data_IF_565684960599
#
_entry.id   IF_565684960599
#
_cell.length_a   1.000
_cell.length_b   1.000
_cell.length_c   1.000
_cell.angle_alpha   90.00
_cell.angle_beta   90.00
_cell.angle_gamma   90.00
#
_symmetry.space_group_name_H-M   'P 1'
#
loop_
_entity.id
_entity.type
_entity.pdbx_description
1 polymer ?
#
# COMPACT_ATOMS: atom_id res chain seq x y z
N UNK A 1 -11.51 25.08 1.88
CA UNK A 1 -9.68 25.07 1.73
C UNK A 1 -9.56 25.68 0.64
N UNK A 2 -10.20 25.78 -0.44
CA UNK A 2 -9.81 26.44 -1.69
C UNK A 2 -9.84 28.32 -1.48
N UNK A 3 -11.39 28.34 -0.72
CA UNK A 3 -11.48 29.46 -0.64
C UNK A 3 -11.33 30.14 0.92
N UNK A 4 -10.56 29.50 2.10
CA UNK A 4 -9.65 29.48 2.90
C UNK A 4 -8.09 30.08 2.33
N UNK A 5 -7.64 28.99 1.66
CA UNK A 5 -6.58 29.48 0.42
C UNK A 5 -6.63 30.50 -0.10
N UNK A 6 -7.68 31.20 -0.63
CA UNK A 6 -8.26 32.88 -1.57
C UNK A 6 -8.19 34.02 -0.35
N UNK A 7 -8.53 33.33 0.85
CA UNK A 7 -8.53 34.78 1.84
C UNK A 7 -7.41 35.11 1.92
N UNK A 8 -6.03 34.27 2.51
CA UNK A 8 -5.12 34.55 3.15
C UNK A 8 -4.32 35.15 1.94
N UNK A 9 -4.70 34.43 0.13
CA UNK A 9 -3.55 35.22 -0.34
C UNK A 9 -4.70 36.86 -0.62
N UNK A 10 -5.80 37.32 -0.86
CA UNK A 10 -6.16 38.69 -0.55
C UNK A 10 -5.90 39.32 0.34
N UNK A 11 -5.57 38.40 1.75
CA UNK A 11 -5.23 39.45 2.92
C UNK A 11 -3.53 39.85 3.37
N UNK A 12 -2.68 38.90 2.09
CA UNK A 12 -1.32 38.95 2.15
C UNK A 12 -1.24 40.08 0.74
N UNK A 13 -2.00 39.84 -0.28
CA UNK A 13 -1.65 41.21 -1.03
C UNK A 13 -2.19 42.49 -0.36
N UNK A 14 -2.79 42.28 0.30
CA UNK A 14 -3.27 43.87 1.16
C UNK A 14 -2.32 43.94 2.13
N UNK A 15 -1.66 43.07 2.47
CA UNK A 15 -0.50 43.54 3.45
C UNK A 15 0.44 44.13 2.91
N UNK A 16 0.74 43.57 1.92
CA UNK A 16 2.19 43.92 1.23
C UNK A 16 1.75 45.39 0.24
N UNK A 17 0.47 45.41 -0.02
CA UNK A 17 -0.08 46.79 -0.91
C UNK A 17 -0.20 48.28 0.37
N UNK A 18 -0.25 47.87 1.18
CA UNK A 18 -0.35 48.87 2.70
C UNK A 18 1.04 49.00 3.22
N UNK A 19 1.89 48.09 2.77
CA UNK A 19 3.80 47.96 3.28
C UNK A 19 4.17 49.18 2.49
N UNK A 20 3.62 48.89 0.72
CA UNK A 20 3.80 49.76 -0.24
C UNK A 20 3.85 51.21 -0.43
N UNK A 21 2.42 51.24 0.06
CA UNK A 21 1.62 52.52 0.66
C UNK A 21 2.98 53.36 1.39
N UNK A 22 3.02 52.56 2.66
CA UNK A 22 3.95 53.20 3.62
C UNK A 22 5.37 54.01 3.45
N UNK A 23 5.56 53.00 2.03
CA UNK A 23 7.09 53.66 1.18
C UNK A 23 7.07 54.59 0.34
N UNK A 24 5.68 54.56 -0.04
CA UNK A 24 5.22 55.93 -1.26
C UNK A 24 4.57 57.33 0.17
N UNK A 25 4.48 56.66 0.84
CA UNK A 25 4.26 57.89 2.03
C UNK A 25 5.71 58.79 2.45
N UNK A 26 6.64 57.72 2.78
CA UNK A 26 8.18 58.12 3.35
C UNK A 26 8.69 58.76 2.25
N UNK A 27 8.29 58.30 0.24
CA UNK A 27 9.10 58.96 -0.56
C UNK A 27 8.64 60.22 -0.91
N UNK A 28 7.59 60.31 -0.41
CA UNK A 28 6.75 61.74 -0.60
C UNK A 28 6.97 62.84 0.14
N UNK A 29 7.37 62.18 1.79
CA UNK A 29 7.74 63.57 2.82
C UNK A 29 9.36 63.73 2.39
N UNK A 30 10.41 62.82 2.12
CA UNK A 30 11.44 63.11 1.42
C UNK A 30 11.20 64.31 0.78
N UNK A 31 10.34 63.78 -0.39
CA UNK A 31 10.36 65.08 -1.69
C UNK A 31 9.79 66.14 -1.07
N UNK A 32 9.18 66.69 -0.45
CA UNK A 32 8.80 67.57 0.38
C UNK A 32 9.73 68.46 0.85
N UNK A 33 9.99 67.87 2.09
CA UNK A 33 11.47 68.29 2.85
C UNK A 33 12.57 68.65 1.55
N UNK A 34 13.22 68.06 0.28
CA UNK A 34 13.57 68.67 -0.62
C UNK A 34 13.39 69.97 -1.52
N UNK A 35 12.13 69.91 -1.61
CA UNK A 35 11.05 70.90 -2.16
C UNK A 35 12.06 72.42 -1.67
N UNK A 36 11.56 72.04 0.11
CA UNK A 36 11.90 73.09 1.07
C UNK A 36 13.62 73.93 1.45
N UNK A 37 14.21 72.31 1.15
CA UNK A 37 15.47 72.99 0.86
C UNK A 37 15.93 73.75 -0.65
N UNK A 38 15.28 73.33 -1.23
CA UNK A 38 15.63 74.02 -3.06
C UNK A 38 14.92 75.42 -3.19
N UNK A 39 13.74 75.93 -1.75
CA UNK A 39 13.38 77.21 -1.91
C UNK A 39 12.43 77.48 -2.88
N UNK A 40 12.05 75.99 -3.19
CA UNK A 40 10.41 76.01 -4.29
C UNK A 40 9.36 75.69 -3.01
N UNK A 41 9.64 75.86 -1.84
CA UNK A 41 8.49 75.47 -0.95
C UNK A 41 9.18 76.74 0.28
N UNK A 42 8.01 77.04 1.27
CA UNK A 42 8.61 77.38 2.51
C UNK A 42 9.17 76.37 3.53
N UNK A 43 10.10 76.53 3.89
CA UNK A 43 10.51 75.29 5.16
C UNK A 43 9.40 74.97 6.27
N UNK A 44 9.02 75.40 6.55
CA UNK A 44 8.13 75.47 7.80
C UNK A 44 7.26 74.81 7.07
N UNK A 45 6.38 75.11 6.18
CA UNK A 45 4.75 74.23 5.46
C UNK A 45 5.88 72.91 5.02
N UNK A 46 6.74 72.85 4.84
CA UNK A 46 7.42 71.62 3.97
C UNK A 46 7.74 70.66 4.83
N UNK A 47 8.13 70.79 6.50
CA UNK A 47 8.15 70.07 7.53
C UNK A 47 6.84 69.96 8.33
N UNK A 48 5.69 70.76 8.23
CA UNK A 48 4.54 70.57 8.38
C UNK A 48 3.66 69.30 7.59
N UNK A 49 3.64 69.49 6.18
CA UNK A 49 3.69 68.83 5.38
C UNK A 49 4.31 67.24 5.63
N UNK A 50 5.48 66.90 5.83
CA UNK A 50 6.47 66.05 5.83
C UNK A 50 6.18 65.61 7.26
N UNK A 51 5.45 66.07 8.46
CA UNK A 51 5.65 65.44 9.75
C UNK A 51 3.98 64.97 9.43
N UNK A 52 2.92 65.52 8.98
CA UNK A 52 1.70 65.12 8.75
C UNK A 52 1.64 63.32 7.68
N UNK A 53 2.21 63.33 6.48
CA UNK A 53 2.44 62.79 5.99
C UNK A 53 3.57 61.45 6.88
N UNK A 54 4.05 61.76 7.65
CA UNK A 54 5.14 60.32 8.64
C UNK A 54 4.31 60.28 9.83
N UNK A 55 3.25 60.93 10.15
CA UNK A 55 1.70 60.27 10.96
C UNK A 55 1.22 59.65 10.02
N UNK A 56 0.81 59.72 8.83
CA UNK A 56 -0.08 58.74 8.20
C UNK A 56 0.65 57.16 7.78
N UNK A 57 1.81 57.82 7.54
CA UNK A 57 3.13 56.34 7.01
C UNK A 57 3.11 55.46 8.45
N UNK A 58 3.37 55.94 9.71
CA UNK A 58 3.27 55.07 11.15
C UNK A 58 1.84 54.40 11.04
N UNK A 59 0.72 54.90 11.03
CA UNK A 59 -0.97 54.62 10.48
C UNK A 59 -0.61 52.81 9.65
N UNK A 60 -0.36 53.70 8.59
CA UNK A 60 -0.59 52.15 7.62
C UNK A 60 0.36 51.28 8.08
N UNK A 61 1.73 51.62 8.38
CA UNK A 61 2.65 50.37 8.73
C UNK A 61 2.38 49.80 9.96
N UNK A 62 1.79 50.74 10.47
CA UNK A 62 0.42 49.55 12.09
C UNK A 62 -0.37 48.51 11.36
N UNK A 63 -1.12 48.81 10.55
CA UNK A 63 -1.92 48.28 10.30
C UNK A 63 -1.37 46.88 9.01
N UNK A 64 -0.52 47.69 8.52
CA UNK A 64 0.25 46.24 7.34
C UNK A 64 1.02 45.13 8.20
N UNK A 65 1.46 45.66 9.27
CA UNK A 65 2.71 44.89 10.44
C UNK A 65 0.84 43.85 10.96
N UNK A 66 0.00 44.03 11.13
CA UNK A 66 -1.54 43.45 12.24
C UNK A 66 -1.91 42.98 10.86
N UNK A 67 -1.89 43.33 9.62
CA UNK A 67 -2.74 42.19 8.59
C UNK A 67 -1.35 40.99 8.24
N UNK A 68 -0.41 41.61 8.67
CA UNK A 68 0.99 40.60 8.26
C UNK A 68 0.34 39.20 9.48
N UNK A 69 0.46 39.38 10.63
CA UNK A 69 0.72 38.72 11.50
C UNK A 69 -0.83 38.21 11.30
N UNK A 70 -1.84 38.90 11.06
CA UNK A 70 -3.21 37.57 10.75
C UNK A 70 -2.95 36.61 9.86
N UNK A 71 -2.37 37.43 8.55
CA UNK A 71 -1.97 36.53 7.49
C UNK A 71 -1.29 34.93 7.86
N UNK A 72 -0.20 35.12 9.02
CA UNK A 72 0.49 34.25 9.19
C UNK A 72 -0.15 33.34 10.44
N UNK A 73 -1.43 33.58 10.85
CA UNK A 73 -2.41 32.91 12.14
C UNK A 73 -2.92 31.82 10.74
N UNK A 74 -3.66 32.67 10.01
CA UNK A 74 -4.58 31.98 8.60
C UNK A 74 -4.03 31.04 7.62
N UNK A 75 -2.87 31.30 7.30
CA UNK A 75 -1.58 30.29 6.80
C UNK A 75 -1.59 28.63 6.99
N UNK A 76 -1.11 29.41 9.03
CA UNK A 76 -0.95 27.96 10.18
C UNK A 76 -2.43 27.02 9.62
N UNK A 77 -3.64 28.02 10.21
CA UNK A 77 -4.65 27.45 10.29
C UNK A 77 -4.84 26.57 9.06
N UNK A 78 -4.60 26.90 7.71
CA UNK A 78 -5.17 26.52 6.52
C UNK A 78 -4.32 24.85 6.54
N UNK A 79 -3.30 25.37 6.60
CA UNK A 79 -2.19 23.81 6.55
C UNK A 79 -2.53 22.90 7.37
N UNK A 80 -3.05 23.54 8.66
CA UNK A 80 -3.66 22.09 10.06
C UNK A 80 -5.10 21.48 9.21
N UNK A 81 -5.51 22.51 8.26
CA UNK A 81 -6.94 22.08 8.05
C UNK A 81 -6.54 20.92 6.54
N UNK A 82 -5.66 21.62 5.88
CA UNK A 82 -5.04 20.65 4.83
C UNK A 82 -4.96 19.04 5.43
N UNK A 83 -3.57 19.20 6.39
CA UNK A 83 -3.13 17.79 7.05
C UNK A 83 -4.34 17.10 7.35
N UNK A 84 -5.43 17.93 8.07
CA UNK A 84 -6.86 16.83 8.64
C UNK A 84 -7.15 15.92 7.90
N UNK A 85 -7.84 17.06 6.33
CA UNK A 85 -8.44 16.72 4.97
C UNK A 85 -7.54 15.19 4.14
N UNK A 86 -6.33 15.64 4.18
CA UNK A 86 -5.51 14.58 3.99
C UNK A 86 -5.63 13.46 4.94
N UNK A 87 -5.50 13.10 5.97
CA UNK A 87 -5.75 12.15 7.06
C UNK A 87 -7.24 11.65 6.73
N UNK A 88 -8.30 12.10 6.71
CA UNK A 88 -9.53 11.74 6.70
C UNK A 88 -9.96 11.27 5.54
N UNK A 89 -9.15 11.97 4.38
CA UNK A 89 -9.14 11.09 2.40
C UNK A 89 -8.15 9.12 3.11
N UNK A 90 -7.19 9.66 3.48
CA UNK A 90 -6.30 8.23 3.60
C UNK A 90 -7.40 7.40 4.60
N UNK A 91 -7.83 8.05 6.04
CA UNK A 91 -8.94 6.70 6.35
C UNK A 91 -10.12 6.58 6.08
N UNK A 92 -11.01 7.06 5.23
CA UNK A 92 -11.86 6.85 4.28
C UNK A 92 -11.44 5.67 3.20
N UNK A 93 -10.62 5.61 2.14
CA UNK A 93 -10.17 5.38 1.77
C UNK A 93 -10.12 3.62 2.11
N UNK A 94 -9.45 3.76 3.40
CA UNK A 94 -9.20 2.20 4.47
C UNK A 94 -10.46 1.88 4.69
N UNK A 95 -11.17 2.47 5.16
CA UNK A 95 -13.09 2.09 5.20
C UNK A 95 -13.31 1.47 4.00
N UNK A 96 -13.39 2.14 2.84
CA UNK A 96 -13.86 1.69 1.68
C UNK A 96 -13.14 0.27 1.28
N UNK A 97 -11.96 0.15 1.30
CA UNK A 97 -11.01 -1.46 1.33
C UNK A 97 -11.68 -2.12 2.45
N UNK A 98 -11.75 -1.98 3.38
CA UNK A 98 -12.77 -2.67 4.64
C UNK A 98 -14.10 -3.42 4.13
N UNK A 99 -14.55 -2.10 3.78
CA UNK A 99 -16.23 -2.05 3.96
C UNK A 99 -15.98 -3.50 2.17
N UNK A 100 -15.82 -3.35 0.85
CA UNK A 100 -14.90 -4.12 0.23
C UNK A 100 -15.06 -5.52 0.41
N UNK A 101 -14.11 -5.69 1.63
CA UNK A 101 -13.21 -6.58 1.93
C UNK A 101 -14.75 -7.71 2.50
N UNK A 102 -15.44 -6.57 3.72
CA UNK A 102 -16.64 -7.48 4.26
C UNK A 102 -18.12 -7.84 3.67
N UNK A 103 -17.76 -6.43 2.32
CA UNK A 103 -18.88 -6.97 1.51
C UNK A 103 -18.61 -9.27 0.79
N UNK A 104 -17.45 -8.88 0.24
CA UNK A 104 -16.89 -10.17 -0.21
C UNK A 104 -16.44 -11.25 0.70
N UNK A 105 -16.59 -11.23 2.46
CA UNK A 105 -16.49 -12.19 3.17
C UNK A 105 -17.62 -11.96 3.49
N UNK A 106 -19.15 -11.59 3.85
CA UNK A 106 -20.55 -11.52 3.82
C UNK A 106 -20.95 -12.52 2.70
N UNK A 107 -20.60 -12.12 1.22
CA UNK A 107 -21.00 -12.78 0.30
C UNK A 107 -20.53 -14.59 0.20
N UNK A 108 -19.55 -14.46 0.52
CA UNK A 108 -18.64 -16.37 1.00
C UNK A 108 -19.40 -16.84 1.94
N UNK A 109 -19.54 -16.15 3.25
CA UNK A 109 -20.47 -16.66 4.29
C UNK A 109 -21.62 -16.86 3.92
N UNK A 110 -22.51 -15.93 3.02
CA UNK A 110 -23.89 -16.38 2.69
C UNK A 110 -24.32 -17.82 1.80
N UNK A 111 -23.44 -18.08 0.59
CA UNK A 111 -22.60 -18.44 -0.07
C UNK A 111 -22.34 -20.39 0.41
N UNK A 112 -21.39 -19.58 1.21
CA UNK A 112 -21.18 -21.37 2.11
C UNK A 112 -22.26 -21.74 2.81
N UNK A 113 -22.90 -21.20 3.69
CA UNK A 113 -23.95 -21.01 4.14
C UNK A 113 -25.24 -22.29 3.69
N UNK A 114 -25.37 -21.74 2.82
CA UNK A 114 -26.40 -22.35 1.24
C UNK A 114 -26.03 -23.34 0.69
N UNK A 115 -24.57 -23.55 0.95
CA UNK A 115 -24.24 -24.92 0.46
C UNK A 115 -24.35 -25.81 1.34
N UNK A 116 -23.87 -25.61 2.28
CA UNK A 116 -24.10 -26.56 3.62
C UNK A 116 -25.68 -26.87 4.05
N UNK A 117 -26.22 -25.68 3.80
CA UNK A 117 -27.78 -26.23 4.11
C UNK A 117 -28.40 -27.16 3.27
N UNK A 118 -27.38 -27.05 1.80
CA UNK A 118 -28.01 -28.64 0.77
C UNK A 118 -27.01 -29.67 0.86
N UNK A 119 -26.00 -29.38 1.12
CA UNK A 119 -25.47 -30.67 1.87
C UNK A 119 -26.38 -31.78 2.66
N UNK A 120 -26.72 -30.82 3.94
CA UNK A 120 -27.30 -31.21 4.93
C UNK A 120 -28.58 -32.04 4.78
N UNK A 121 -29.32 -31.57 3.32
CA UNK A 121 -30.26 -31.72 3.00
C UNK A 121 -30.28 -32.99 1.80
N UNK A 122 -29.09 -32.82 1.52
CA UNK A 122 -29.00 -34.79 0.56
C UNK A 122 -28.60 -35.45 1.41
N UNK A 123 -27.59 -35.25 2.92
CA UNK A 123 -27.38 -36.51 3.90
C UNK A 123 -28.69 -37.21 4.87
N UNK A 124 -29.36 -37.56 4.00
CA UNK A 124 -30.16 -38.78 4.72
C UNK A 124 -29.72 -40.08 3.96
N UNK A 125 -30.59 -39.49 2.54
CA UNK A 125 -30.53 -40.90 1.05
C UNK A 125 -29.29 -40.81 0.43
N UNK A 126 -28.57 -39.73 0.00
CA UNK A 126 -27.46 -39.82 -0.74
C UNK A 126 -25.96 -40.44 -0.14
N UNK A 127 -25.49 -40.02 1.56
CA UNK A 127 -24.70 -40.41 2.29
C UNK A 127 -24.65 -41.95 2.23
N UNK A 128 -25.66 -42.61 2.07
CA UNK A 128 -26.00 -43.96 1.95
C UNK A 128 -25.64 -44.96 0.99
N UNK A 129 -25.85 -44.51 -0.20
CA UNK A 129 -25.54 -44.55 -1.58
C UNK A 129 -24.29 -44.73 -1.49
N UNK A 130 -23.22 -43.20 -1.32
CA UNK A 130 -21.84 -43.45 -1.46
C UNK A 130 -21.32 -44.11 -0.58
N UNK A 131 -21.30 -44.99 0.53
CA UNK A 131 -20.60 -45.34 1.49
C UNK A 131 -21.16 -47.21 1.20
N UNK A 132 -22.52 -46.91 0.03
CA UNK A 132 -22.74 -48.36 -0.61
C UNK A 132 -21.77 -48.46 -1.34
N UNK A 133 -21.76 -47.69 -2.28
CA UNK A 133 -20.82 -47.47 -3.50
C UNK A 133 -19.70 -48.20 -3.54
N UNK A 134 -18.99 -47.15 -2.09
CA UNK A 134 -17.69 -47.41 -1.82
C UNK A 134 -17.23 -48.93 -1.48
N UNK A 135 -18.63 -49.30 -0.50
CA UNK A 135 -18.12 -50.78 0.40
C UNK A 135 -18.46 -51.81 -1.32
N UNK A 136 -18.91 -51.81 -2.02
CA UNK A 136 -19.41 -52.72 -3.66
C UNK A 136 -17.77 -52.34 -4.24
N UNK A 137 -17.50 -51.15 -3.90
CA UNK A 137 -16.00 -50.97 -4.83
C UNK A 137 -14.66 -52.01 -4.20
N UNK A 138 -14.66 -51.67 -2.52
CA UNK A 138 -13.69 -52.52 -2.16
C UNK A 138 -13.53 -53.71 -1.61
N UNK A 139 -15.10 -54.26 -1.76
CA UNK A 139 -15.16 -55.74 -2.10
C UNK A 139 -14.66 -56.25 -3.19
N UNK A 140 -14.85 -55.61 -4.29
CA UNK A 140 -14.74 -55.74 -5.59
C UNK A 140 -13.15 -55.97 -5.83
N UNK A 141 -12.51 -54.81 -5.40
CA UNK A 141 -11.20 -54.37 -5.41
C UNK A 141 -10.64 -56.21 -4.67
N UNK A 142 -10.88 -55.94 -3.04
CA UNK A 142 -10.17 -57.49 -2.67
C UNK A 142 -10.62 -58.80 -3.83
N UNK A 143 -11.47 -58.64 -4.07
CA UNK A 143 -11.58 -59.71 -4.62
C UNK A 143 -10.88 -60.24 -5.85
N UNK A 144 -10.94 -59.27 -6.24
CA UNK A 144 -9.72 -59.00 -7.54
C UNK A 144 -7.77 -59.04 -7.30
N UNK A 145 -7.77 -58.32 -5.43
CA UNK A 145 -6.76 -58.86 -5.11
C UNK A 145 -6.39 -60.58 -4.48
N UNK A 146 -7.62 -60.79 -3.75
CA UNK A 146 -7.61 -62.52 -3.69
C UNK A 146 -7.20 -63.15 -4.86
N UNK A 147 -8.21 -63.52 -6.20
CA UNK A 147 -7.43 -63.98 -7.66
C UNK A 147 -6.44 -63.62 -8.05
N UNK A 148 -5.71 -62.63 -7.86
CA UNK A 148 -4.22 -62.42 -8.23
C UNK A 148 -3.49 -62.88 -6.98
N UNK A 149 -3.71 -62.88 -5.71
CA UNK A 149 -2.90 -63.77 -4.23
C UNK A 149 -3.03 -65.27 -4.98
N UNK A 150 -4.23 -65.68 -5.32
CA UNK A 150 -4.48 -67.36 -5.88
C UNK A 150 -3.75 -67.53 -7.41
N UNK A 151 -3.16 -66.77 -8.31
CA UNK A 151 -2.57 -66.63 -9.29
C UNK A 151 -1.22 -66.13 -8.92
N UNK A 152 -0.94 -65.70 -8.24
CA UNK A 152 0.29 -65.50 -7.78
C UNK A 152 0.82 -67.11 -7.04
N UNK A 153 -0.06 -67.80 -6.44
CA UNK A 153 0.45 -68.76 -5.53
C UNK A 153 0.70 -69.80 -6.81
N UNK A 154 -0.27 -70.24 -7.88
CA UNK A 154 0.28 -70.96 -8.40
C UNK A 154 1.16 -71.35 -9.89
N UNK A 155 2.09 -70.01 -9.26
CA UNK A 155 3.04 -69.67 -10.36
C UNK A 155 4.98 -70.32 -9.59
N UNK A 156 4.93 -71.23 -8.79
CA UNK A 156 6.32 -72.07 -8.82
C UNK A 156 7.02 -72.16 -9.98
N UNK A 157 7.82 -71.05 -10.72
CA UNK A 157 8.53 -70.60 -11.69
C UNK A 157 9.11 -72.10 -12.20
N UNK A 158 9.38 -72.89 -12.69
CA UNK A 158 10.46 -73.85 -13.48
C UNK A 158 11.60 -73.59 -13.02
N UNK A 159 12.19 -72.14 -13.42
CA UNK A 159 13.57 -71.98 -13.08
C UNK A 159 13.95 -71.54 -11.58
N UNK A 160 12.91 -72.05 -10.54
CA UNK A 160 13.49 -71.70 -8.88
C UNK A 160 13.93 -73.38 -9.06
N UNK A 161 12.90 -74.57 -9.72
CA UNK A 161 13.15 -75.72 -9.86
C UNK A 161 14.09 -76.01 -10.76
N UNK A 162 15.09 -75.75 -11.20
CA UNK A 162 16.24 -75.30 -12.32
C UNK A 162 17.42 -75.19 -11.31
N UNK A 163 17.17 -73.92 -10.83
CA UNK A 163 18.37 -73.12 -9.67
C UNK A 163 18.68 -74.19 -8.74
N UNK A 164 17.53 -74.72 -8.03
CA UNK A 164 18.01 -76.02 -6.86
C UNK A 164 18.17 -76.74 -7.11
N UNK A 165 18.09 -77.22 -8.85
CA UNK A 165 19.04 -78.38 -8.98
C UNK A 165 20.32 -78.27 -9.78
N UNK A 166 20.95 -77.19 -9.83
CA UNK A 166 22.37 -76.85 -10.18
C UNK A 166 22.84 -76.06 -9.43
N UNK A 167 23.11 -76.66 -8.08
CA UNK A 167 23.42 -76.57 -6.92
C UNK A 167 25.28 -76.33 -6.73
N UNK A 168 25.48 -74.87 -5.93
CA UNK A 168 26.72 -74.61 -5.68
C UNK A 168 27.76 -75.12 -6.36
N UNK A 169 28.38 -73.91 -7.10
CA UNK A 169 29.81 -74.05 -7.92
C UNK A 169 30.36 -73.13 -8.95
N UNK A 170 31.32 -72.41 -8.78
CA UNK A 170 32.55 -72.01 -9.55
C UNK A 170 32.19 -70.19 -10.39
N UNK A 171 32.62 -69.64 -9.63
CA UNK A 171 33.52 -68.48 -10.30
C UNK A 171 33.15 -67.20 -10.85
N UNK A 172 33.02 -66.03 -10.78
CA UNK A 172 33.86 -64.86 -10.78
C UNK A 172 33.25 -63.98 -12.80
N UNK A 173 33.73 -63.16 -12.54
CA UNK A 173 34.30 -61.47 -11.82
C UNK A 173 33.07 -60.77 -12.30
N UNK A 174 33.07 -59.37 -11.83
CA UNK A 174 32.35 -58.11 -11.95
C UNK A 174 32.34 -56.88 -11.28
N UNK A 175 33.63 -56.56 -10.29
CA UNK A 175 34.12 -55.17 -9.55
C UNK A 175 35.02 -54.94 -10.30
N UNK A 176 36.08 -55.21 -10.66
CA UNK A 176 37.20 -55.47 -11.16
C UNK A 176 37.26 -53.72 -12.00
N UNK A 177 36.67 -53.93 -12.73
CA UNK A 177 36.19 -52.95 -14.33
C UNK A 177 35.70 -51.67 -13.91
N UNK A 178 34.74 -51.77 -12.94
CA UNK A 178 33.91 -50.44 -12.49
C UNK A 178 35.12 -49.66 -11.61
N UNK A 179 36.10 -49.91 -11.19
CA UNK A 179 36.98 -48.89 -10.24
C UNK A 179 37.88 -48.45 -11.36
N UNK A 180 38.45 -49.17 -12.39
CA UNK A 180 39.23 -48.58 -13.53
C UNK A 180 38.58 -47.18 -14.23
N UNK A 181 37.22 -47.54 -14.79
CA UNK A 181 36.77 -47.07 -15.39
C UNK A 181 36.14 -45.35 -14.44
N UNK A 182 36.32 -45.70 -13.22
CA UNK A 182 36.18 -44.34 -12.18
C UNK A 182 37.51 -43.62 -12.56
N UNK A 183 38.73 -44.39 -12.24
CA UNK A 183 39.77 -43.69 -12.04
C UNK A 183 40.60 -42.94 -13.53
N UNK A 184 39.97 -43.29 -15.06
CA UNK A 184 39.77 -42.95 -16.63
C UNK A 184 39.58 -41.57 -16.23
N UNK A 185 37.44 -41.50 -15.41
CA UNK A 185 36.92 -40.37 -15.28
C UNK A 185 37.41 -39.09 -14.84
N UNK A 186 38.23 -39.18 -13.25
CA UNK A 186 38.94 -38.22 -12.58
C UNK A 186 40.04 -37.40 -13.25
N UNK A 187 40.58 -38.52 -13.64
CA UNK A 187 42.33 -37.38 -14.02
C UNK A 187 43.12 -37.45 -12.94
N UNK A 188 42.92 -38.46 -12.26
CA UNK A 188 44.26 -38.56 -11.10
C UNK A 188 44.34 -40.49 -11.51
N UNK A 189 45.57 -40.25 -12.06
CA UNK A 189 46.97 -39.91 -12.60
C UNK A 189 47.18 -38.78 -13.64
#
# INVERSE_FOLDING_TARGET
LAQVKGIVIRMRNDAENKKKLAADYESKAMALLQKGQQGSLEMAEAERLATEILARKEDVGQEALRLSKEVTSQESMALQLQRNVDKLRTTVQRYENDLITLRARAKTAAATRKLNAQIARVDSDGTIAMLEKMRNKVEEDESLAQAYGEIADSGQSIDEQINKALGDGSSMPGASDSLAALKAKMKIA
#
